data_IF_133192596849
#
_entry.id   IF_133192596849
#
_cell.length_a   1.000
_cell.length_b   1.000
_cell.length_c   1.000
_cell.angle_alpha   90.00
_cell.angle_beta   90.00
_cell.angle_gamma   90.00
#
_symmetry.space_group_name_H-M   'P 1'
#
loop_
_entity.id
_entity.type
_entity.pdbx_description
1 polymer ?
#
# COMPACT_ATOMS: atom_id res chain seq x y z
N UNK A 1 4.92 -12.55 27.59
CA UNK A 1 4.33 -12.02 26.05
C UNK A 1 5.02 -10.91 25.47
N UNK A 2 5.95 -10.89 24.77
CA UNK A 2 6.85 -9.71 24.45
C UNK A 2 6.57 -9.17 23.12
N UNK A 3 5.93 -8.03 23.14
CA UNK A 3 5.88 -7.20 22.53
C UNK A 3 6.53 -6.27 21.60
N UNK A 4 6.90 -6.62 20.83
CA UNK A 4 8.23 -5.95 19.80
C UNK A 4 7.54 -5.08 18.81
N UNK A 5 7.37 -3.86 19.27
CA UNK A 5 7.18 -2.57 18.21
C UNK A 5 8.45 -2.33 17.23
N UNK A 6 8.25 -2.91 16.23
CA UNK A 6 9.29 -2.17 15.30
C UNK A 6 9.41 -1.38 14.88
N UNK A 7 9.97 -0.09 14.24
CA UNK A 7 9.93 1.26 14.20
C UNK A 7 10.13 1.28 13.11
N UNK A 8 11.15 0.66 12.32
CA UNK A 8 11.75 0.66 10.59
C UNK A 8 12.14 -0.90 10.27
N UNK A 9 11.79 -1.20 9.59
CA UNK A 9 11.90 -3.00 8.58
C UNK A 9 11.38 -2.24 7.37
N UNK A 10 12.44 -3.72 6.55
CA UNK A 10 12.35 -3.65 5.01
C UNK A 10 11.41 -4.84 4.97
N UNK A 11 10.60 -5.12 4.31
CA UNK A 11 9.96 -6.00 3.74
C UNK A 11 9.63 -6.88 1.91
N UNK A 12 10.36 -7.68 2.01
CA UNK A 12 10.59 -8.27 0.84
C UNK A 12 9.11 -9.36 0.61
N UNK A 13 8.42 -8.96 -0.83
CA UNK A 13 7.66 -10.15 -1.22
C UNK A 13 8.07 -10.39 -2.89
N UNK A 14 8.17 -11.41 -2.95
CA UNK A 14 8.28 -12.60 -3.97
C UNK A 14 6.64 -13.00 -4.09
N UNK A 15 6.56 -13.08 -5.87
CA UNK A 15 5.15 -13.38 -6.45
C UNK A 15 5.49 -14.63 -6.88
N UNK A 16 4.81 -15.41 -7.29
CA UNK A 16 4.96 -16.79 -8.54
C UNK A 16 5.04 -16.23 -9.77
N UNK A 17 4.59 -15.23 -10.29
CA UNK A 17 4.82 -14.85 -11.66
C UNK A 17 6.00 -14.07 -11.49
N UNK A 18 6.86 -14.18 -10.38
CA UNK A 18 8.44 -13.56 -10.33
C UNK A 18 8.49 -12.48 -10.41
N UNK A 19 7.02 -11.53 -9.82
CA UNK A 19 7.12 -9.94 -9.78
C UNK A 19 7.46 -9.92 -7.79
N UNK A 20 8.15 -8.98 -7.35
CA UNK A 20 8.49 -8.66 -6.32
C UNK A 20 8.39 -7.17 -6.03
N UNK A 21 7.60 -7.31 -5.06
CA UNK A 21 7.64 -5.57 -4.24
C UNK A 21 8.65 -6.00 -2.80
N UNK A 22 8.91 -4.37 -2.60
CA UNK A 22 9.71 -3.90 -1.11
C UNK A 22 8.78 -3.44 -0.73
N UNK A 23 8.75 -3.26 0.82
CA UNK A 23 8.10 -2.14 1.67
C UNK A 23 9.02 -1.92 2.39
N UNK A 24 9.43 -0.38 2.26
CA UNK A 24 10.07 0.27 3.83
C UNK A 24 8.98 0.83 4.52
N UNK A 25 8.90 0.06 5.63
CA UNK A 25 8.40 0.33 6.78
C UNK A 25 9.09 1.33 7.51
N UNK A 26 9.85 2.15 7.15
CA UNK A 26 10.59 3.16 8.11
C UNK A 26 9.80 4.51 8.65
N UNK A 27 9.18 4.42 9.92
CA UNK A 27 8.58 5.38 10.75
C UNK A 27 9.57 6.45 10.76
N UNK A 28 10.69 6.63 10.71
CA UNK A 28 12.13 7.66 11.49
C UNK A 28 12.11 8.22 10.73
N UNK A 29 11.81 8.37 9.17
CA UNK A 29 11.60 9.62 8.03
C UNK A 29 10.29 9.33 7.55
N UNK A 30 9.98 11.00 7.44
CA UNK A 30 8.75 11.32 6.76
C UNK A 30 9.24 11.49 5.49
N UNK A 31 8.05 10.92 4.18
CA UNK A 31 8.22 11.03 3.17
C UNK A 31 7.86 12.35 2.67
N UNK A 32 8.52 13.13 1.45
CA UNK A 32 8.12 14.39 0.96
C UNK A 32 6.79 14.72 0.42
N UNK A 33 6.03 15.26 1.40
CA UNK A 33 5.16 15.69 0.92
C UNK A 33 4.31 17.22 1.81
N UNK A 34 3.21 17.82 1.52
CA UNK A 34 2.57 19.11 1.87
C UNK A 34 1.48 18.44 3.20
N UNK A 35 0.96 17.53 2.93
CA UNK A 35 0.55 17.27 3.88
C UNK A 35 0.98 14.81 4.07
N UNK A 36 1.53 14.87 4.72
CA UNK A 36 1.97 13.33 4.85
C UNK A 36 1.37 12.29 5.36
N UNK A 37 -0.06 12.64 5.47
CA UNK A 37 -0.65 11.76 5.68
C UNK A 37 -2.06 11.74 4.44
N UNK A 38 -1.69 12.43 3.52
CA UNK A 38 -2.46 12.36 2.56
C UNK A 38 -2.36 10.73 1.49
N UNK A 39 -0.99 10.23 1.58
CA UNK A 39 -0.88 8.99 0.82
C UNK A 39 0.19 7.65 1.60
N UNK A 40 0.31 8.36 3.22
CA UNK A 40 1.13 7.29 3.96
C UNK A 40 2.45 6.54 3.16
N UNK A 41 3.33 7.28 2.49
CA UNK A 41 4.67 6.98 1.87
C UNK A 41 4.35 7.56 -0.10
N UNK A 42 5.82 7.24 -0.22
CA UNK A 42 5.68 7.35 -1.95
C UNK A 42 5.49 5.75 -2.55
N UNK A 43 4.74 5.46 -3.65
CA UNK A 43 4.71 4.28 -3.92
C UNK A 43 5.43 4.11 -6.15
N UNK A 44 6.32 3.75 -6.33
CA UNK A 44 6.22 2.95 -7.45
C UNK A 44 6.30 1.67 -7.64
N UNK A 45 5.37 1.25 -9.30
CA UNK A 45 4.96 0.44 -10.08
C UNK A 45 6.44 0.38 -11.03
N UNK A 46 7.05 -0.84 -11.20
CA UNK A 46 8.05 -0.56 -12.56
C UNK A 46 7.43 -1.81 -12.98
N UNK A 47 7.60 -1.93 -14.17
CA UNK A 47 7.02 -2.96 -15.15
C UNK A 47 7.71 -2.72 -16.39
N UNK A 48 7.74 -3.89 -17.46
CA UNK A 48 8.04 -3.57 -19.08
C UNK A 48 7.48 -2.41 -19.82
N UNK A 49 6.74 -1.64 -19.65
CA UNK A 49 6.14 -0.67 -20.01
C UNK A 49 6.99 0.90 -19.75
N UNK A 50 7.53 0.78 -18.53
CA UNK A 50 7.86 1.67 -18.08
C UNK A 50 7.97 1.93 -16.32
N UNK A 51 7.41 3.37 -16.07
CA UNK A 51 7.34 3.42 -14.36
C UNK A 51 5.86 4.04 -14.20
N UNK A 52 5.15 3.72 -13.11
CA UNK A 52 4.65 4.90 -12.49
C UNK A 52 5.00 5.23 -10.74
N UNK A 53 4.42 6.08 -10.36
CA UNK A 53 4.53 6.71 -9.56
C UNK A 53 3.76 7.69 -8.60
N UNK A 54 3.33 7.15 -7.60
CA UNK A 54 2.45 7.95 -7.11
C UNK A 54 3.15 9.05 -5.88
N UNK A 55 3.62 10.11 -6.16
CA UNK A 55 4.21 10.76 -4.47
C UNK A 55 3.34 11.35 -3.57
N UNK A 56 4.24 11.87 -2.55
CA UNK A 56 3.51 12.13 -1.25
C UNK A 56 2.18 13.22 -0.84
N UNK A 57 2.27 13.68 -2.27
CA UNK A 57 0.97 14.50 -2.37
C UNK A 57 -0.60 14.95 -2.97
N UNK A 58 0.03 13.13 -3.71
CA UNK A 58 -1.02 12.29 -4.40
C UNK A 58 -0.86 12.26 -5.92
N UNK A 59 0.01 12.89 -6.28
CA UNK A 59 -0.04 13.16 -7.67
C UNK A 59 0.31 11.92 -8.33
N UNK A 60 0.25 11.68 -9.64
CA UNK A 60 0.37 10.47 -9.83
C UNK A 60 1.46 10.39 -11.30
N UNK A 61 2.24 10.20 -11.89
CA UNK A 61 3.32 10.33 -12.38
C UNK A 61 3.34 8.98 -13.34
N UNK A 62 3.79 9.58 -14.36
CA UNK A 62 3.94 7.76 -15.83
C UNK A 62 5.02 8.25 -16.80
N UNK A 63 6.05 7.70 -16.81
CA UNK A 63 7.73 7.64 -17.31
C UNK A 63 7.37 6.42 -18.68
N UNK A 64 7.09 6.38 -19.50
CA UNK A 64 7.11 5.59 -20.54
C UNK A 64 9.23 5.22 -20.02
N UNK A 65 9.46 3.70 -20.62
CA UNK A 65 11.22 3.76 -20.80
C UNK A 65 11.53 4.79 -21.95
N UNK A 66 12.88 5.24 -21.91
CA UNK A 66 13.23 6.18 -22.42
C UNK A 66 12.60 7.46 -22.77
N UNK A 67 11.57 7.74 -22.19
CA UNK A 67 10.90 9.17 -22.43
C UNK A 67 11.25 9.96 -20.96
N UNK A 68 11.22 10.72 -20.90
CA UNK A 68 10.75 12.26 -19.90
C UNK A 68 9.35 11.60 -18.74
N UNK A 69 9.68 11.72 -17.56
CA UNK A 69 8.15 11.51 -16.65
C UNK A 69 7.36 12.95 -16.86
N UNK A 70 5.96 12.32 -16.61
CA UNK A 70 4.40 13.42 -17.23
C UNK A 70 3.97 13.30 -16.06
N UNK A 71 3.32 14.29 -15.35
CA UNK A 71 2.04 13.86 -14.93
C UNK A 71 0.97 13.01 -15.13
N UNK A 72 0.20 12.25 -14.90
CA UNK A 72 -1.23 11.44 -15.22
C UNK A 72 -1.71 11.84 -14.23
N UNK A 73 -3.17 12.58 -15.23
CA UNK A 73 -4.47 13.30 -14.57
C UNK A 73 -5.16 11.84 -14.30
N UNK A 74 -5.74 12.22 -13.56
CA UNK A 74 -7.24 11.48 -12.72
C UNK A 74 -7.58 12.16 -12.15
N UNK A 75 -9.27 11.98 -11.94
CA UNK A 75 -10.22 12.52 -11.21
C UNK A 75 -9.86 12.07 -10.00
N UNK A 76 -9.88 13.18 -8.96
CA UNK A 76 -9.26 12.62 -7.55
C UNK A 76 -9.43 13.94 -6.57
N UNK A 77 -10.28 13.87 -5.73
CA UNK A 77 -11.01 14.97 -4.91
C UNK A 77 -10.82 14.37 -3.39
N UNK A 78 -9.50 15.20 -2.80
CA UNK A 78 -9.64 15.13 -1.44
C UNK A 78 -10.64 16.05 -0.18
N UNK A 79 -10.96 14.57 0.81
CA UNK A 79 -12.20 14.64 1.17
C UNK A 79 -11.66 14.49 2.21
N UNK A 80 -10.42 14.69 3.05
CA UNK A 80 -10.52 13.89 4.17
C UNK A 80 -8.83 13.87 4.37
N UNK A 81 -8.93 12.83 5.70
CA UNK A 81 -8.13 12.22 5.72
C UNK A 81 -7.46 10.83 5.00
N UNK A 82 -6.32 10.84 4.25
CA UNK A 82 -5.41 9.77 3.92
C UNK A 82 -6.14 9.35 2.49
N UNK A 83 -6.10 10.39 1.78
CA UNK A 83 -6.49 10.54 0.58
C UNK A 83 -7.73 10.01 0.07
N UNK A 84 -8.77 10.28 1.30
CA UNK A 84 -10.03 9.86 0.85
C UNK A 84 -10.65 8.50 1.25
N UNK A 85 -9.69 7.62 1.90
CA UNK A 85 -9.29 6.16 2.04
C UNK A 85 -10.80 5.75 3.05
N UNK A 86 -11.00 6.52 4.11
CA UNK A 86 -11.68 6.22 5.17
C UNK A 86 -12.87 6.65 4.51
N UNK A 87 -13.28 7.92 3.52
CA UNK A 87 -14.53 8.15 3.31
C UNK A 87 -15.24 6.98 2.61
N UNK A 88 -14.24 6.78 1.01
CA UNK A 88 -14.50 5.36 0.17
C UNK A 88 -15.67 4.44 1.33
N UNK A 89 -14.48 3.52 1.89
CA UNK A 89 -14.89 2.57 2.51
C UNK A 89 -16.28 2.66 3.90
N UNK A 90 -16.43 3.87 3.93
CA UNK A 90 -17.50 4.26 4.81
C UNK A 90 -18.43 4.09 3.94
N UNK A 91 -18.25 4.63 3.01
CA UNK A 91 -19.47 5.07 1.89
C UNK A 91 -20.06 3.46 1.33
N UNK A 92 -18.66 2.91 0.50
CA UNK A 92 -18.39 1.10 0.01
C UNK A 92 -19.50 0.79 1.55
N UNK A 93 -19.11 0.87 2.38
CA UNK A 93 -19.95 -0.27 3.58
C UNK A 93 -21.96 0.54 3.52
N UNK A 94 -21.91 1.42 3.28
CA UNK A 94 -23.37 2.22 3.54
C UNK A 94 -23.90 1.63 2.72
N UNK A 95 -23.37 1.90 1.11
CA UNK A 95 -24.21 1.31 -0.16
C UNK A 95 -24.10 -0.26 0.15
N UNK A 96 -23.27 -0.70 0.42
CA UNK A 96 -23.72 -2.71 0.71
C UNK A 96 -24.76 -2.94 1.60
N UNK A 97 -25.23 -2.11 3.18
CA UNK A 97 -26.09 -2.40 3.97
C UNK A 97 -26.89 -1.82 3.19
N UNK A 98 -27.59 -1.04 2.25
CA UNK A 98 -28.57 -0.65 1.66
C UNK A 98 -29.13 -1.45 0.70
N UNK A 99 -28.18 -2.13 -0.56
CA UNK A 99 -27.74 -2.68 -1.25
C UNK A 99 -28.20 -4.81 -0.86
N UNK A 100 -27.93 -4.51 0.38
CA UNK A 100 -28.04 -5.90 0.77
C UNK A 100 -27.16 -6.95 -0.10
N UNK A 101 -25.98 -6.47 -0.45
CA UNK A 101 -24.79 -6.86 -0.85
C UNK A 101 -23.52 -7.16 -0.13
N UNK A 102 -22.79 -8.01 -0.61
CA UNK A 102 -21.57 -8.22 0.84
C UNK A 102 -20.14 -7.22 0.41
N UNK A 103 -19.89 -6.79 1.62
CA UNK A 103 -18.59 -5.61 1.11
C UNK A 103 -17.54 -6.53 1.20
N UNK A 104 -16.93 -5.42 -0.14
CA UNK A 104 -15.35 -5.93 -0.63
C UNK A 104 -14.25 -6.18 0.78
N UNK A 105 -13.69 -6.75 1.52
CA UNK A 105 -12.86 -6.33 2.53
C UNK A 105 -13.81 -7.54 3.67
N UNK A 106 -13.91 -8.25 3.80
CA UNK A 106 -14.79 -8.94 4.96
C UNK A 106 -13.61 -9.05 5.71
N UNK A 107 -14.43 -9.49 7.38
CA UNK A 107 -13.14 -9.78 7.98
C UNK A 107 -12.64 -11.21 7.72
N UNK A 108 -13.53 -12.04 6.88
CA UNK A 108 -12.77 -13.18 6.76
C UNK A 108 -11.46 -13.13 5.84
N UNK A 109 -11.40 -12.14 4.92
CA UNK A 109 -10.71 -11.78 3.75
C UNK A 109 -9.39 -11.57 4.50
N UNK A 110 -10.20 -10.51 5.47
CA UNK A 110 -8.63 -10.05 6.13
C UNK A 110 -8.05 -10.56 7.42
N UNK A 111 -8.40 -12.09 7.76
CA UNK A 111 -7.66 -13.17 7.93
C UNK A 111 -6.05 -13.43 7.25
N UNK A 112 -6.35 -13.20 5.82
CA UNK A 112 -4.98 -12.99 5.01
C UNK A 112 -3.98 -12.17 5.30
N UNK A 113 -4.43 -10.86 5.92
CA UNK A 113 -2.99 -9.81 5.93
C UNK A 113 -2.87 -10.09 7.38
N UNK A 114 -3.19 -10.90 8.58
CA UNK A 114 -2.82 -11.66 9.68
C UNK A 114 -1.84 -12.55 9.66
N UNK A 115 -2.24 -13.68 8.71
CA UNK A 115 -1.31 -14.83 7.56
C UNK A 115 0.26 -13.98 7.22
N UNK A 116 -0.15 -12.66 6.32
CA UNK A 116 1.24 -12.19 5.89
C UNK A 116 1.83 -11.75 7.18
N UNK A 117 1.43 -10.73 8.05
CA UNK A 117 1.81 -10.31 9.11
C UNK A 117 2.84 -11.34 9.85
N UNK A 118 2.19 -12.42 10.18
CA UNK A 118 2.82 -13.35 11.09
C UNK A 118 4.12 -13.90 10.49
N UNK A 119 3.70 -14.39 8.73
CA UNK A 119 5.11 -14.82 8.03
C UNK A 119 6.53 -13.50 7.90
N UNK A 120 5.82 -12.65 8.21
CA UNK A 120 6.98 -11.33 8.19
C UNK A 120 7.69 -11.31 9.77
N UNK A 121 7.21 -11.53 10.64
CA UNK A 121 7.74 -11.74 11.97
C UNK A 121 8.41 -13.37 12.29
N UNK A 122 7.78 -14.12 11.12
CA UNK A 122 8.58 -15.80 11.63
C UNK A 122 9.73 -15.40 10.62
N UNK A 123 9.27 -15.01 9.66
CA UNK A 123 10.98 -14.71 8.64
C UNK A 123 12.13 -13.88 9.21
N UNK A 124 11.48 -12.73 9.45
CA UNK A 124 12.90 -11.87 10.95
C UNK A 124 12.78 -13.25 12.07
N UNK A 125 12.48 -13.57 12.88
CA UNK A 125 12.99 -14.66 13.56
C UNK A 125 13.76 -15.96 12.99
N UNK A 126 13.18 -16.28 11.84
CA UNK A 126 14.36 -17.59 11.44
C UNK A 126 15.19 -17.19 10.28
N UNK A 127 15.49 -16.09 10.20
CA UNK A 127 15.99 -15.36 9.11
C UNK A 127 16.34 -15.93 8.16
N UNK A 128 15.32 -16.45 7.33
CA UNK A 128 15.07 -16.76 5.89
C UNK A 128 13.66 -16.56 5.53
N UNK A 129 13.58 -17.02 4.21
CA UNK A 129 12.33 -16.78 3.43
C UNK A 129 11.37 -17.69 3.64
N UNK A 130 9.84 -17.02 4.06
CA UNK A 130 9.01 -18.28 4.24
C UNK A 130 7.76 -18.02 3.34
N UNK A 131 6.74 -19.13 3.30
CA UNK A 131 5.97 -19.12 2.21
C UNK A 131 4.95 -19.01 2.96
N UNK A 132 4.12 -18.41 1.92
CA UNK A 132 2.60 -17.83 2.76
C UNK A 132 1.06 -18.67 1.74
#
# INVERSE_FOLDING_TARGET
MTLRVAVAGYVLFEFAGGATALIDGNRLNDHVAADPRLTMGEHWLEGSGGVMRLDGDGQLHWKPHRADETPHAYDWENRGFAGDCVYAQQRHIAECMVEKSAPVNTGREYLRNYAIEEAVYRSHAERRTVDI
#
